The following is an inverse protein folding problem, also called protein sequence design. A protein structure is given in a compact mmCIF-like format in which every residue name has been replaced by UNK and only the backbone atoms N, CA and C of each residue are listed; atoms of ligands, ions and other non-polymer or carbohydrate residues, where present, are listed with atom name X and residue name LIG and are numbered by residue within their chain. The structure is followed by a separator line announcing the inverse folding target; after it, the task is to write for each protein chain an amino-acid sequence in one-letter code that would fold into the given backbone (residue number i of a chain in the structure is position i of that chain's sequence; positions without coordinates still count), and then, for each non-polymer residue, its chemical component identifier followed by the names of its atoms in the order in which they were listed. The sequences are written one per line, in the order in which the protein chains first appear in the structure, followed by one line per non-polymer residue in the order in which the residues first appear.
data_IF_997074786774
#
_entry.id   IF_997074786774
#
_cell.length_a   1.000
_cell.length_b   1.000
_cell.length_c   1.000
_cell.angle_alpha   90.00
_cell.angle_beta   90.00
_cell.angle_gamma   90.00
#
_symmetry.space_group_name_H-M   'P 1'
#
loop_
_entity.id
_entity.type
_entity.pdbx_description
1 polymer ?
#
# COMPACT_ATOMS: atom_id res chain seq x y z
N UNK A 1 -23.73 51.00 -6.83
CA UNK A 1 -22.91 50.51 -7.87
C UNK A 1 -22.38 49.27 -7.35
N UNK A 2 -22.98 48.39 -8.33
CA UNK A 2 -22.39 47.30 -8.96
C UNK A 2 -21.03 47.22 -9.64
N UNK A 3 -19.57 47.31 -8.82
CA UNK A 3 -18.86 47.09 -9.57
C UNK A 3 -18.57 45.74 -10.49
N UNK A 4 -17.53 45.60 -11.59
CA UNK A 4 -17.13 44.99 -11.89
C UNK A 4 -15.97 44.20 -11.47
N UNK A 5 -15.53 44.68 -10.16
CA UNK A 5 -14.94 43.90 -9.40
C UNK A 5 -15.26 43.12 -8.69
N UNK A 6 -16.72 42.85 -8.67
CA UNK A 6 -17.19 42.10 -7.49
C UNK A 6 -17.18 40.28 -8.28
N UNK A 7 -17.92 40.53 -9.42
CA UNK A 7 -17.94 39.03 -10.31
C UNK A 7 -16.21 38.57 -10.17
N UNK A 8 -15.49 39.64 -10.63
CA UNK A 8 -13.95 39.19 -10.65
C UNK A 8 -13.56 38.47 -9.91
N UNK A 9 -13.40 39.28 -8.60
CA UNK A 9 -13.12 38.39 -7.09
C UNK A 9 -14.10 37.31 -6.37
N UNK A 10 -15.08 37.07 -6.86
CA UNK A 10 -15.85 35.49 -6.75
C UNK A 10 -15.16 34.74 -7.59
N UNK A 11 -14.68 34.87 -8.89
CA UNK A 11 -14.01 34.08 -9.85
C UNK A 11 -12.47 33.45 -9.57
N UNK A 12 -11.96 34.81 -8.96
CA UNK A 12 -10.59 34.70 -8.64
C UNK A 12 -10.09 33.88 -7.31
N UNK A 13 -11.04 33.34 -6.46
CA UNK A 13 -11.21 31.65 -5.97
C UNK A 13 -10.58 30.67 -6.09
N UNK A 14 -10.77 30.33 -7.63
CA UNK A 14 -10.18 29.47 -8.11
C UNK A 14 -8.94 29.70 -8.29
N UNK A 15 -8.10 30.70 -8.22
CA UNK A 15 -6.44 30.17 -8.14
C UNK A 15 -6.13 29.30 -6.98
N UNK A 16 -6.34 29.90 -5.42
CA UNK A 16 -6.26 29.47 -4.11
C UNK A 16 -6.56 28.08 -3.78
N UNK A 17 -8.25 27.99 -4.55
CA UNK A 17 -8.20 26.67 -4.93
C UNK A 17 -7.70 25.66 -5.31
N UNK A 18 -6.93 26.10 -6.87
CA UNK A 18 -6.16 25.15 -7.13
C UNK A 18 -4.82 25.13 -6.72
N UNK A 19 -4.39 26.17 -6.24
CA UNK A 19 -3.33 25.84 -5.72
C UNK A 19 -3.26 24.86 -4.48
N UNK A 20 -3.87 24.97 -3.75
CA UNK A 20 -4.39 23.76 -2.64
C UNK A 20 -4.65 22.58 -3.13
N UNK A 21 -5.15 22.46 -4.43
CA UNK A 21 -5.67 21.13 -4.91
C UNK A 21 -4.14 20.51 -5.36
N UNK A 22 -2.97 21.24 -5.77
CA UNK A 22 -1.91 20.75 -6.39
C UNK A 22 -0.64 20.66 -4.97
N UNK A 23 -1.12 20.92 -4.22
CA UNK A 23 0.07 21.29 -3.18
C UNK A 23 0.27 19.73 -2.33
N UNK A 24 -0.92 18.55 -2.65
CA UNK A 24 -0.45 17.54 -1.85
C UNK A 24 -0.23 16.28 -2.99
N UNK A 25 0.07 16.82 -3.91
CA UNK A 25 0.32 15.80 -5.19
C UNK A 25 1.40 16.47 -6.29
N UNK A 26 1.57 17.23 -5.79
CA UNK A 26 3.24 18.03 -6.14
C UNK A 26 4.42 17.38 -6.78
N UNK A 27 5.21 16.09 -6.10
CA UNK A 27 5.52 15.46 -6.63
C UNK A 27 5.14 13.77 -7.83
N UNK A 28 3.71 14.32 -8.23
CA UNK A 28 3.11 13.67 -9.39
C UNK A 28 3.22 14.15 -10.31
N UNK A 29 3.30 15.72 -10.78
CA UNK A 29 3.16 16.26 -11.59
C UNK A 29 4.61 16.14 -12.65
N UNK A 30 3.67 15.97 -14.11
CA UNK A 30 4.75 15.58 -15.01
C UNK A 30 5.64 16.50 -15.55
N UNK A 31 7.07 15.78 -14.82
CA UNK A 31 8.14 16.36 -15.30
C UNK A 31 8.31 15.92 -17.14
N UNK A 32 8.19 16.76 -17.89
CA UNK A 32 9.43 16.14 -19.23
C UNK A 32 10.55 16.04 -19.55
N UNK A 33 11.19 15.16 -17.92
CA UNK A 33 12.62 14.65 -17.62
C UNK A 33 12.57 13.79 -17.22
N UNK A 34 13.11 12.41 -17.80
CA UNK A 34 13.42 11.34 -17.08
C UNK A 34 14.14 11.29 -16.02
N UNK A 35 14.24 11.68 -14.74
CA UNK A 35 15.40 11.63 -13.55
C UNK A 35 14.75 10.39 -12.63
N UNK A 36 16.12 9.96 -12.02
CA UNK A 36 15.65 8.82 -11.64
C UNK A 36 14.90 9.09 -10.25
N UNK A 37 14.36 8.28 -9.41
CA UNK A 37 14.22 8.06 -8.62
C UNK A 37 14.75 8.08 -6.79
N UNK A 38 16.01 8.56 -7.25
CA UNK A 38 17.01 8.18 -6.13
C UNK A 38 17.62 9.94 -4.94
N UNK A 39 16.25 10.83 -5.53
CA UNK A 39 17.19 11.78 -4.62
C UNK A 39 15.86 12.39 -3.91
N UNK A 40 15.34 11.11 -2.76
CA UNK A 40 14.40 11.95 -1.86
C UNK A 40 14.65 12.73 -0.72
N UNK A 41 15.44 13.80 -0.55
CA UNK A 41 16.19 13.98 0.69
C UNK A 41 16.27 16.01 0.69
N UNK A 42 16.13 16.89 -0.09
CA UNK A 42 16.00 17.93 0.22
C UNK A 42 14.49 18.87 -0.01
N UNK A 43 14.20 19.73 0.58
CA UNK A 43 12.98 20.68 0.83
C UNK A 43 12.91 21.93 -0.45
N UNK A 44 14.18 21.00 -1.06
CA UNK A 44 13.84 21.80 -2.60
C UNK A 44 12.46 22.20 -3.49
N UNK A 45 11.76 23.41 -3.22
CA UNK A 45 10.47 23.24 -3.67
C UNK A 45 11.05 22.90 -5.70
N UNK A 46 10.08 21.47 -5.82
CA UNK A 46 9.95 20.80 -6.64
C UNK A 46 9.92 21.89 -7.99
N UNK A 47 11.24 22.21 -9.19
CA UNK A 47 11.13 22.81 -10.43
C UNK A 47 9.90 22.86 -11.25
N UNK A 48 9.37 21.44 -11.11
CA UNK A 48 7.96 21.24 -11.85
C UNK A 48 6.69 21.79 -11.74
N UNK A 49 6.64 21.82 -9.96
CA UNK A 49 5.20 22.66 -9.47
C UNK A 49 5.79 24.11 -10.02
N UNK A 50 7.05 24.53 -9.32
CA UNK A 50 7.07 25.83 -10.10
C UNK A 50 6.84 26.25 -11.19
N UNK A 51 7.04 25.58 -12.60
CA UNK A 51 7.04 25.93 -13.73
C UNK A 51 5.31 25.89 -13.91
N UNK A 52 4.56 25.36 -13.05
CA UNK A 52 2.93 24.83 -13.30
C UNK A 52 2.91 25.90 -12.92
N UNK A 53 3.03 26.16 -11.73
CA UNK A 53 2.02 27.86 -11.17
C UNK A 53 2.50 29.08 -12.00
N UNK A 54 3.86 29.10 -12.75
CA UNK A 54 4.26 30.18 -13.37
C UNK A 54 3.19 30.33 -14.74
N UNK A 55 2.93 29.39 -15.24
CA UNK A 55 1.44 29.81 -16.61
C UNK A 55 0.30 29.18 -15.91
N UNK A 56 -0.25 28.55 -15.10
CA UNK A 56 -1.37 28.37 -14.58
C UNK A 56 -1.75 29.50 -13.76
N UNK A 57 -1.00 30.35 -12.65
CA UNK A 57 -1.41 31.11 -12.14
C UNK A 57 -1.94 32.26 -13.17
N UNK A 58 -1.43 33.27 -14.32
CA UNK A 58 -1.84 34.02 -15.03
C UNK A 58 -2.74 33.91 -15.69
N UNK A 59 -3.39 32.10 -16.44
CA UNK A 59 -4.23 31.95 -16.65
C UNK A 59 -5.17 31.93 -16.37
N UNK A 60 -5.40 31.12 -14.74
CA UNK A 60 -6.59 31.28 -13.93
C UNK A 60 -7.12 33.08 -14.09
N UNK A 61 -6.06 34.15 -13.53
CA UNK A 61 -6.22 35.27 -13.19
C UNK A 61 -7.16 36.21 -15.05
N UNK A 62 -6.32 35.57 -15.97
CA UNK A 62 -7.24 35.78 -17.16
C UNK A 62 -8.67 35.23 -17.44
N UNK A 63 -8.67 34.11 -17.18
CA UNK A 63 -10.27 33.28 -17.05
C UNK A 63 -11.12 34.05 -15.78
N UNK A 64 -10.55 34.24 -14.48
CA UNK A 64 -11.47 34.92 -13.66
C UNK A 64 -11.87 36.27 -14.14
N UNK A 65 -11.16 37.01 -14.66
CA UNK A 65 -11.15 38.84 -15.15
C UNK A 65 -12.25 38.42 -16.44
N UNK A 66 -11.98 37.46 -17.78
CA UNK A 66 -12.98 37.86 -18.10
C UNK A 66 -14.20 37.34 -18.07
N UNK A 67 -14.30 36.14 -17.34
CA UNK A 67 -15.73 35.54 -17.06
C UNK A 67 -16.38 36.65 -16.29
N UNK A 68 -15.77 37.32 -15.18
CA UNK A 68 -16.29 38.32 -14.63
C UNK A 68 -16.68 39.38 -15.13
N UNK A 69 -16.30 39.72 -16.28
CA UNK A 69 -16.57 40.80 -17.12
C UNK A 69 -17.91 40.32 -18.03
N UNK A 70 -17.92 39.38 -18.32
CA UNK A 70 -18.61 38.48 -19.07
C UNK A 70 -20.34 38.61 -17.92
N UNK A 71 -19.56 37.58 -16.50
CA UNK A 71 -21.02 38.10 -15.96
C UNK A 71 -21.58 39.61 -15.63
N UNK A 72 -20.74 40.34 -14.94
CA UNK A 72 -20.99 41.81 -15.12
C UNK A 72 -21.56 42.64 -16.23
N UNK A 73 -21.56 42.25 -17.59
CA UNK A 73 -21.72 42.97 -19.00
C UNK A 73 -23.56 42.34 -18.95
N UNK A 74 -23.43 40.71 -19.09
CA UNK A 74 -24.80 39.94 -18.97
C UNK A 74 -25.84 39.91 -17.58
N UNK A 75 -25.30 40.87 -16.96
CA UNK A 75 -25.87 40.51 -15.63
C UNK A 75 -26.29 39.30 -14.77
N UNK A 76 -25.02 38.32 -14.99
CA UNK A 76 -25.24 36.74 -14.74
C UNK A 76 -24.70 36.47 -13.51
N UNK A 77 -25.50 35.38 -13.36
CA UNK A 77 -24.46 35.26 -11.87
C UNK A 77 -23.06 34.42 -11.65
N UNK A 78 -22.23 34.79 -11.16
CA UNK A 78 -20.91 33.96 -11.17
C UNK A 78 -21.06 32.68 -11.04
N UNK A 79 -21.97 32.03 -10.71
CA UNK A 79 -22.84 30.21 -10.92
C UNK A 79 -22.47 29.37 -12.12
N UNK A 80 -23.17 30.72 -13.13
CA UNK A 80 -23.28 30.16 -15.14
C UNK A 80 -22.09 29.93 -15.10
N UNK A 81 -20.78 30.58 -14.91
CA UNK A 81 -19.42 30.36 -15.46
C UNK A 81 -18.79 29.29 -14.49
N UNK A 82 -19.01 29.16 -13.23
CA UNK A 82 -17.99 28.48 -12.28
C UNK A 82 -18.37 27.33 -12.55
N UNK A 83 -19.94 26.74 -12.55
CA UNK A 83 -20.02 25.62 -13.02
C UNK A 83 -19.47 24.51 -13.92
N UNK A 84 -19.74 25.00 -15.20
CA UNK A 84 -19.19 24.53 -16.16
C UNK A 84 -17.86 24.31 -16.69
N UNK A 85 -16.82 25.29 -15.45
CA UNK A 85 -15.68 25.71 -15.85
C UNK A 85 -15.14 24.73 -14.49
N UNK A 86 -15.62 24.32 -13.28
CA UNK A 86 -15.48 23.36 -12.69
C UNK A 86 -14.58 22.27 -13.16
N UNK A 87 -15.54 20.96 -13.91
CA UNK A 87 -15.36 20.09 -14.68
C UNK A 87 -13.70 20.19 -15.68
N UNK A 88 -14.10 21.00 -16.45
CA UNK A 88 -12.41 22.17 -17.22
C UNK A 88 -11.04 22.08 -16.04
N UNK A 89 -11.34 22.29 -15.13
CA UNK A 89 -9.96 22.77 -14.17
C UNK A 89 -9.74 21.39 -13.60
N UNK A 90 -10.70 20.23 -13.30
CA UNK A 90 -10.58 19.15 -12.95
C UNK A 90 -9.95 18.36 -13.95
N UNK A 91 -10.71 17.99 -15.34
CA UNK A 91 -9.57 17.98 -16.59
C UNK A 91 -8.02 17.87 -16.74
N UNK A 92 -8.05 19.39 -16.72
CA UNK A 92 -6.52 20.15 -16.18
C UNK A 92 -5.76 19.36 -15.43
N UNK A 93 -6.49 19.75 -14.21
CA UNK A 93 -5.72 19.29 -13.07
C UNK A 93 -5.01 17.20 -13.41
N UNK A 94 -6.09 16.45 -13.46
CA UNK A 94 -5.95 15.22 -13.89
C UNK A 94 -4.92 15.13 -14.73
N UNK A 95 -4.96 15.75 -16.07
CA UNK A 95 -4.11 15.24 -17.19
C UNK A 95 -3.02 15.61 -16.78
N UNK A 96 -2.58 16.92 -15.66
CA UNK A 96 -0.96 17.42 -15.73
C UNK A 96 -0.77 15.95 -14.16
N UNK A 97 -1.33 15.05 -13.78
CA UNK A 97 -1.08 14.53 -12.88
C UNK A 97 -0.49 12.86 -13.27
N UNK A 98 0.31 11.95 -12.80
CA UNK A 98 0.51 10.94 -13.05
C UNK A 98 -0.20 9.66 -11.86
N UNK A 99 -1.27 10.13 -11.11
CA UNK A 99 -1.99 9.49 -10.55
C UNK A 99 -3.30 8.86 -10.59
N UNK A 100 -4.41 7.69 -9.93
CA UNK A 100 -5.47 7.66 -10.52
C UNK A 100 -6.61 8.25 -9.90
N UNK A 101 -7.43 8.51 -11.19
CA UNK A 101 -8.86 9.58 -11.47
C UNK A 101 -9.58 8.90 -9.58
N UNK A 102 -9.02 8.65 -8.76
CA UNK A 102 -10.09 8.53 -7.51
C UNK A 102 -9.31 9.25 -7.06
N UNK A 103 -7.80 9.24 -6.69
CA UNK A 103 -7.12 9.74 -6.04
C UNK A 103 -7.32 11.64 -6.72
N UNK A 104 -7.35 11.65 -7.70
CA UNK A 104 -8.18 13.42 -8.11
C UNK A 104 -8.75 13.60 -7.72
N UNK A 105 -9.96 13.16 -8.28
CA UNK A 105 -11.50 13.07 -7.72
C UNK A 105 -11.59 13.76 -6.17
N UNK A 106 -11.51 12.85 -5.04
CA UNK A 106 -11.04 13.22 -4.07
C UNK A 106 -10.43 13.98 -3.52
N UNK A 107 -9.33 14.49 -4.13
CA UNK A 107 -8.61 15.76 -3.62
C UNK A 107 -9.14 16.85 -3.92
N UNK A 108 -9.49 17.07 -5.47
CA UNK A 108 -10.59 17.99 -5.85
C UNK A 108 -11.66 18.55 -5.19
N UNK A 109 -12.36 17.22 -4.78
CA UNK A 109 -14.38 17.51 -4.60
C UNK A 109 -13.94 18.07 -2.94
N UNK A 110 -12.38 17.34 -2.22
CA UNK A 110 -12.25 17.81 -0.91
C UNK A 110 -12.09 19.28 -0.89
N UNK A 111 -11.51 19.83 -1.60
CA UNK A 111 -11.05 21.68 -1.59
C UNK A 111 -12.55 22.19 -2.21
N UNK A 112 -13.23 21.36 -3.14
CA UNK A 112 -14.81 22.27 -3.35
C UNK A 112 -15.38 22.33 -2.25
N UNK A 113 -15.59 21.21 -1.61
CA UNK A 113 -16.45 20.79 -0.23
C UNK A 113 -16.08 22.24 0.87
N UNK A 114 -14.82 22.58 0.76
CA UNK A 114 -14.63 23.86 1.65
C UNK A 114 -14.96 24.45 1.44
N UNK A 115 -14.37 25.39 0.18
CA UNK A 115 -14.78 26.18 -0.46
C UNK A 115 -16.32 26.32 -0.82
N UNK A 116 -17.12 25.32 -0.49
CA UNK A 116 -18.27 25.77 -0.56
C UNK A 116 -18.95 26.14 0.92
N UNK A 117 -18.20 25.51 1.42
CA UNK A 117 -18.90 26.07 3.15
C UNK A 117 -18.50 27.74 3.50
N UNK A 118 -17.25 27.93 2.95
CA UNK A 118 -16.42 29.43 2.83
C UNK A 118 -16.87 30.27 2.12
N UNK A 119 -17.84 30.01 1.09
CA UNK A 119 -18.86 30.57 0.41
C UNK A 119 -20.34 31.14 0.93
N UNK A 120 -20.67 30.24 2.01
CA UNK A 120 -21.75 30.09 2.68
C UNK A 120 -21.98 31.06 3.67
N UNK A 121 -20.46 30.84 3.96
CA UNK A 121 -20.01 31.77 5.46
C UNK A 121 -20.01 33.21 4.85
N UNK A 122 -19.05 33.09 3.91
CA UNK A 122 -18.39 34.97 3.61
C UNK A 122 -19.74 35.29 2.81
N UNK A 123 -21.05 34.66 2.49
CA UNK A 123 -22.41 35.31 2.45
C UNK A 123 -23.12 35.42 3.17
N UNK A 124 -23.09 35.07 4.36
CA UNK A 124 -23.81 35.00 5.67
C UNK A 124 -23.39 36.56 6.32
N UNK A 125 -21.55 36.75 6.30
CA UNK A 125 -20.82 37.96 7.16
C UNK A 125 -21.60 39.23 5.75
N UNK A 126 -21.59 38.85 4.79
CA UNK A 126 -21.95 39.96 3.57
C UNK A 126 -23.36 40.53 4.00
N UNK A 127 -24.03 39.40 4.12
CA UNK A 127 -25.42 39.81 4.54
C UNK A 127 -25.66 40.28 5.91
N UNK A 128 -24.84 40.04 6.92
CA UNK A 128 -25.13 40.70 8.28
C UNK A 128 -24.21 42.27 8.40
N UNK A 129 -23.43 42.60 7.41
CA UNK A 129 -22.64 43.92 7.11
C UNK A 129 -23.66 44.56 6.91
N UNK A 130 -25.02 43.85 5.56
CA UNK A 130 -25.98 44.54 5.00
C UNK A 130 -27.08 44.86 5.41
N UNK A 131 -27.31 44.54 6.51
CA UNK A 131 -28.40 45.14 7.44
C UNK A 131 -29.18 45.91 7.73
N UNK A 132 -29.98 46.21 7.62
CA UNK A 132 -30.54 47.58 7.47
C UNK A 132 -30.88 48.63 9.30
N UNK A 133 -30.56 47.32 9.79
CA UNK A 133 -30.79 47.54 11.49
C UNK A 133 -29.08 47.68 12.03
N UNK A 134 -28.82 49.42 12.66
CA UNK A 134 -27.61 49.72 13.21
C UNK A 134 -27.28 48.94 14.04
N UNK A 135 -25.59 48.07 14.19
CA UNK A 135 -25.56 47.33 15.40
C UNK A 135 -25.23 48.47 16.36
N UNK A 136 -25.71 47.92 17.41
CA UNK A 136 -24.97 48.60 18.61
C UNK A 136 -23.55 49.51 18.54
N UNK A 137 -23.92 50.99 19.15
CA UNK A 137 -22.69 51.83 18.41
C UNK A 137 -21.69 51.31 20.21
N UNK A 138 -20.21 50.94 19.20
CA UNK A 138 -19.58 50.49 20.28
C UNK A 138 -18.89 49.16 19.93
N UNK A 139 -19.63 47.88 19.23
CA UNK A 139 -19.32 46.91 19.06
C UNK A 139 -18.49 47.10 17.67
N UNK A 140 -17.80 45.83 17.35
CA UNK A 140 -17.06 45.21 16.12
C UNK A 140 -17.97 45.53 14.99
N UNK A 141 -18.65 44.84 14.95
CA UNK A 141 -19.78 45.30 13.76
C UNK A 141 -20.28 46.72 13.97
N UNK A 142 -20.15 47.34 14.70
CA UNK A 142 -20.69 48.88 14.33
C UNK A 142 -19.55 49.56 13.86
N UNK A 143 -18.53 49.25 14.32
CA UNK A 143 -16.91 49.72 13.39
C UNK A 143 -16.73 49.61 12.07
N UNK A 144 -17.16 48.20 11.55
CA UNK A 144 -17.16 47.47 10.61
C UNK A 144 -18.50 48.38 9.53
N UNK A 145 -19.65 48.38 10.32
CA UNK A 145 -20.76 49.30 9.92
C UNK A 145 -20.81 50.77 9.32
N UNK A 146 -19.91 51.03 9.51
CA UNK A 146 -19.80 52.62 9.39
C UNK A 146 -19.28 52.98 8.00
N UNK A 147 -20.66 53.52 7.19
CA UNK A 147 -21.62 53.72 6.19
C UNK A 147 -20.68 53.76 5.05
N UNK A 148 -21.31 53.01 3.54
CA UNK A 148 -20.77 53.28 2.43
C UNK A 148 -20.13 54.53 1.83
N UNK A 149 -20.57 55.70 2.36
CA UNK A 149 -21.18 57.11 2.09
C UNK A 149 -20.11 57.95 2.61
N UNK A 150 -19.74 57.76 3.85
CA UNK A 150 -18.47 58.28 4.33
C UNK A 150 -17.02 58.16 3.75
N UNK A 151 -16.70 58.33 3.34
CA UNK A 151 -14.86 58.83 3.28
C UNK A 151 -13.59 58.02 3.95
N UNK A 152 -13.03 57.24 3.01
CA UNK A 152 -12.15 56.64 4.27
C UNK A 152 -11.97 55.49 4.15
N UNK A 153 -13.09 54.04 4.21
CA UNK A 153 -12.82 52.66 4.02
C UNK A 153 -12.96 52.50 2.44
N UNK A 154 -11.97 51.65 2.18
CA UNK A 154 -12.05 51.32 0.38
C UNK A 154 -12.97 50.85 0.08
N UNK A 155 -13.58 51.05 -1.16
CA UNK A 155 -14.54 50.73 -1.86
C UNK A 155 -15.00 48.81 -2.30
N UNK A 156 -13.48 48.36 -1.85
CA UNK A 156 -13.81 46.66 -1.86
C UNK A 156 -13.95 46.11 -0.40
N UNK A 157 -13.52 47.40 0.37
CA UNK A 157 -13.78 46.50 2.26
C UNK A 157 -15.97 46.72 2.31
N UNK A 158 -16.55 47.66 1.62
CA UNK A 158 -18.12 47.89 1.94
C UNK A 158 -18.97 46.57 1.14
N UNK A 159 -18.59 46.29 0.23
CA UNK A 159 -19.49 45.61 -0.72
C UNK A 159 -19.99 44.36 -1.26
N UNK A 160 -18.93 43.11 -0.43
CA UNK A 160 -18.79 42.37 -1.36
C UNK A 160 -18.51 41.07 -0.58
N UNK A 161 -19.45 39.70 -0.44
CA UNK A 161 -19.51 38.53 -0.32
C UNK A 161 -18.14 38.21 -0.59
N UNK A 162 -17.82 38.39 -1.99
CA UNK A 162 -16.71 37.75 -3.04
C UNK A 162 -15.42 37.88 -2.33
N UNK A 163 -14.90 39.40 -1.62
CA UNK A 163 -13.87 39.77 -1.16
C UNK A 163 -13.54 38.99 0.34
N UNK A 164 -14.58 38.72 1.20
CA UNK A 164 -14.65 37.89 2.02
C UNK A 164 -14.23 36.76 1.71
N UNK A 165 -14.76 36.08 0.80
CA UNK A 165 -14.87 35.12 0.23
C UNK A 165 -13.51 34.56 0.01
N UNK A 166 -12.91 35.44 -0.86
CA UNK A 166 -11.15 35.05 -1.33
C UNK A 166 -10.11 35.22 -0.14
N UNK A 167 -10.39 36.58 0.81
CA UNK A 167 -9.64 36.66 2.21
C UNK A 167 -9.82 35.16 2.96
N UNK A 168 -10.89 34.67 3.26
CA UNK A 168 -10.92 33.41 3.80
C UNK A 168 -10.23 32.38 2.77
N UNK A 169 -10.45 31.99 2.10
CA UNK A 169 -10.01 31.24 1.10
C UNK A 169 -8.81 31.24 0.97
N UNK A 170 -7.94 32.37 1.50
CA UNK A 170 -6.28 32.59 1.42
C UNK A 170 -6.07 32.15 2.31
N UNK A 171 -6.64 32.49 3.41
CA UNK A 171 -6.30 32.11 5.22
C UNK A 171 -6.67 31.06 5.03
N UNK A 172 -7.68 30.25 4.36
CA UNK A 172 -7.85 28.44 4.77
C UNK A 172 -6.54 28.13 4.52
N UNK A 173 -6.21 28.52 2.77
CA UNK A 173 -4.73 27.81 1.93
C UNK A 173 -3.76 27.77 2.75
N UNK A 174 -3.54 29.12 3.69
CA UNK A 174 -2.28 29.36 4.58
C UNK A 174 -2.64 28.38 5.89
N UNK A 175 -3.10 28.21 6.01
CA UNK A 175 -3.80 27.10 7.56
C UNK A 175 -3.14 25.72 7.25
N UNK A 176 -4.08 25.21 5.73
CA UNK A 176 -3.53 24.16 5.27
C UNK A 176 -2.98 23.53 4.67
N UNK A 177 -1.26 24.88 4.48
CA UNK A 177 -0.32 24.54 3.99
C UNK A 177 0.11 23.48 4.34
N UNK A 178 0.60 23.29 6.45
CA UNK A 178 1.20 22.27 6.42
C UNK A 178 0.70 20.70 6.51
N UNK A 179 -0.79 20.92 6.75
CA UNK A 179 -1.35 19.57 6.85
C UNK A 179 -1.25 18.78 5.23
N UNK A 180 -1.58 20.05 4.58
CA UNK A 180 -1.75 19.87 2.75
C UNK A 180 -0.62 18.77 2.11
N UNK A 181 0.80 19.38 2.56
CA UNK A 181 1.81 19.21 2.27
C UNK A 181 2.76 17.81 3.09
N UNK A 182 2.49 17.46 3.73
CA UNK A 182 2.76 16.56 4.87
C UNK A 182 1.83 15.61 4.96
N UNK A 183 0.75 15.68 5.40
CA UNK A 183 0.04 14.47 5.94
C UNK A 183 -0.88 14.07 4.95
N UNK A 184 -0.95 14.39 4.12
CA UNK A 184 -2.26 14.16 2.69
C UNK A 184 -1.25 13.80 1.82
N UNK A 185 -0.34 14.29 1.28
CA UNK A 185 0.95 14.09 0.82
C UNK A 185 1.81 12.60 1.10
N UNK A 186 1.84 12.12 2.49
CA UNK A 186 2.05 10.65 2.68
C UNK A 186 0.74 9.58 2.51
N UNK A 187 -0.10 10.24 2.84
CA UNK A 187 -1.62 9.01 2.25
C UNK A 187 -1.38 8.89 0.74
N UNK A 188 -1.23 9.98 -0.21
CA UNK A 188 -1.32 9.33 -1.34
C UNK A 188 -0.58 8.85 -1.91
N UNK A 189 1.01 8.84 -1.42
CA UNK A 189 2.37 8.05 -1.40
C UNK A 189 1.67 6.29 -1.34
N UNK A 190 1.03 6.30 0.19
CA UNK A 190 0.89 4.97 0.27
C UNK A 190 -0.36 4.06 -0.38
N UNK A 191 0.41 3.12 -0.53
CA UNK A 191 -0.32 1.65 -1.72
C UNK A 191 -1.80 1.40 -0.99
N UNK A 192 -1.33 1.34 0.41
CA UNK A 192 -2.23 0.76 1.64
C UNK A 192 -3.77 1.20 1.45
N UNK A 193 -4.20 2.44 0.74
CA UNK A 193 -5.24 3.04 1.18
C UNK A 193 -5.32 3.45 -0.31
N UNK A 194 -5.58 2.67 -1.38
CA UNK A 194 -5.82 2.59 -2.12
C UNK A 194 -7.39 2.27 -2.50
N UNK A 195 -7.60 1.84 -1.92
CA UNK A 195 -9.52 1.30 -1.88
C UNK A 195 -10.32 2.17 -0.89
N UNK A 196 -9.30 2.96 -0.59
CA UNK A 196 -10.35 4.03 0.30
C UNK A 196 -10.54 5.48 -0.31
N UNK A 197 -9.83 5.80 -1.65
CA UNK A 197 -9.80 6.28 -2.39
C UNK A 197 -11.19 5.96 -3.41
N UNK A 198 -11.65 5.28 -3.31
CA UNK A 198 -12.95 4.81 -3.85
C UNK A 198 -14.40 5.21 -3.58
N UNK A 199 -14.22 5.51 -2.38
CA UNK A 199 -15.59 5.83 -1.32
C UNK A 199 -15.09 7.31 -0.98
N UNK A 200 -14.43 7.78 -0.38
CA UNK A 200 -13.51 8.98 -0.33
C UNK A 200 -14.47 10.37 -0.82
N UNK A 201 -14.28 10.56 -1.98
CA UNK A 201 -15.04 11.29 -2.93
C UNK A 201 -16.63 11.72 -2.58
N UNK A 202 -17.55 11.23 -1.75
CA UNK A 202 -18.52 10.86 -2.05
C UNK A 202 -18.98 11.73 -0.98
N UNK A 203 -18.45 12.24 0.12
CA UNK A 203 -18.49 12.70 1.28
C UNK A 203 -18.60 14.51 1.37
N UNK A 204 -17.05 14.52 0.37
CA UNK A 204 -17.74 15.84 -0.16
C UNK A 204 -18.38 16.34 -0.72
N UNK A 205 -18.45 15.45 -2.35
CA UNK A 205 -19.54 15.95 -2.76
C UNK A 205 -20.67 15.76 -2.60
N UNK A 206 -21.17 15.25 -1.55
CA UNK A 206 -22.51 15.75 -0.35
C UNK A 206 -22.77 16.75 0.20
N UNK A 207 -21.27 17.24 0.64
CA UNK A 207 -21.03 18.37 1.10
C UNK A 207 -20.89 19.89 0.19
N UNK A 208 -20.49 19.30 -0.94
CA UNK A 208 -20.40 20.29 -1.77
C UNK A 208 -21.66 20.72 -2.23
N UNK A 209 -22.85 19.81 -2.84
CA UNK A 209 -24.28 19.55 -3.18
C UNK A 209 -24.85 20.41 -2.20
N UNK A 210 -24.92 20.18 -0.88
CA UNK A 210 -25.67 20.64 0.16
C UNK A 210 -25.40 22.05 0.80
N UNK A 211 -24.31 22.34 0.41
CA UNK A 211 -24.15 23.90 0.35
C UNK A 211 -24.32 24.72 -0.68
N UNK A 212 -24.44 24.17 -1.71
CA UNK A 212 -25.14 24.97 -2.88
C UNK A 212 -26.50 24.68 -3.18
N UNK A 213 -27.19 23.51 -2.13
CA UNK A 213 -28.41 23.48 -2.39
C UNK A 213 -29.25 24.54 -1.13
N UNK A 214 -28.35 24.79 -0.15
CA UNK A 214 -28.79 26.02 0.81
C UNK A 214 -28.81 27.83 0.77
N UNK A 215 -27.47 27.72 -0.28
CA UNK A 215 -27.21 28.94 -1.08
C UNK A 215 -28.59 29.78 -1.56
N UNK A 216 -29.10 31.01 -0.86
CA UNK A 216 -30.54 31.83 -1.44
C UNK A 216 -30.10 31.85 -2.63
N UNK A 217 -31.41 31.35 -3.22
CA UNK A 217 -32.00 32.35 -4.56
C UNK A 217 -31.87 33.79 -4.91
N UNK A 218 -32.40 34.55 -3.76
CA UNK A 218 -32.88 35.52 -3.42
C UNK A 218 -32.40 36.26 -2.09
N UNK A 219 -31.44 37.25 -2.56
CA UNK A 219 -30.84 38.39 -1.76
C UNK A 219 -31.43 38.60 -0.43
N UNK A 220 -32.71 39.41 -0.73
CA UNK A 220 -33.65 39.67 0.62
C UNK A 220 -33.68 38.34 1.60
N UNK A 221 -33.80 37.36 1.33
CA UNK A 221 -34.35 36.53 1.91
C UNK A 221 -33.27 36.29 3.45
N UNK A 222 -31.95 36.91 3.37
CA UNK A 222 -30.94 36.82 4.36
C UNK A 222 -31.24 37.62 4.98
N UNK A 223 -32.35 39.13 4.43
CA UNK A 223 -31.97 40.02 5.53
C UNK A 223 -33.05 39.53 6.88
N UNK A 224 -33.64 39.02 6.93
CA UNK A 224 -34.94 38.46 7.76
C UNK A 224 -33.55 37.59 8.85
N UNK A 225 -33.51 38.41 10.34
CA UNK A 225 -33.13 38.28 10.67
C UNK A 225 -32.44 36.56 11.49
N UNK A 226 -33.64 35.92 11.78
CA UNK A 226 -34.18 34.97 11.92
C UNK A 226 -33.47 33.85 10.94
N UNK A 227 -33.99 34.06 9.98
CA UNK A 227 -33.20 33.86 8.82
C UNK A 227 -31.69 33.26 8.51
N UNK A 228 -31.18 34.50 9.07
CA UNK A 228 -29.45 34.65 8.83
C UNK A 228 -29.15 34.02 10.07
N UNK A 229 -29.43 34.37 11.39
CA UNK A 229 -29.15 33.38 12.22
C UNK A 229 -29.14 31.86 12.18
N UNK A 230 -30.06 31.30 11.66
CA UNK A 230 -30.18 30.12 11.35
C UNK A 230 -29.46 29.18 10.12
N UNK A 231 -29.10 30.43 9.25
CA UNK A 231 -28.19 30.33 8.15
C UNK A 231 -26.69 29.90 8.61
N UNK A 232 -26.29 31.07 9.62
CA UNK A 232 -24.88 31.19 9.91
C UNK A 232 -24.84 30.13 10.40
N UNK A 233 -25.77 29.43 11.81
CA UNK A 233 -25.65 28.36 12.65
C UNK A 233 -25.17 27.21 11.44
N UNK A 234 -26.22 27.13 10.83
CA UNK A 234 -25.94 25.47 9.96
C UNK A 234 -24.20 26.17 8.89
N UNK A 235 -24.22 27.16 8.39
CA UNK A 235 -23.34 26.91 7.54
C UNK A 235 -21.77 26.47 8.49
N UNK A 236 -21.73 27.22 10.42
CA UNK A 236 -20.74 26.89 10.86
C UNK A 236 -20.87 25.50 11.37
N UNK A 237 -22.10 24.78 11.78
CA UNK A 237 -21.79 23.27 11.85
C UNK A 237 -21.41 22.22 10.84
N UNK A 238 -21.71 22.91 9.56
CA UNK A 238 -21.36 21.78 8.20
C UNK A 238 -19.66 22.14 8.29
N UNK A 239 -19.44 23.17 8.79
CA UNK A 239 -18.00 23.98 8.73
C UNK A 239 -17.02 22.46 9.61
N UNK A 240 -17.50 22.60 10.75
CA UNK A 240 -17.07 21.69 11.69
C UNK A 240 -17.71 20.41 11.74
N UNK A 241 -18.38 19.91 11.07
CA UNK A 241 -18.48 18.43 10.84
C UNK A 241 -17.30 17.75 9.67
N UNK A 242 -17.64 18.68 8.41
CA UNK A 242 -16.44 18.99 7.48
C UNK A 242 -14.80 18.51 8.31
N UNK A 243 -14.35 19.65 9.05
CA UNK A 243 -13.71 19.53 9.74
C UNK A 243 -13.02 18.66 10.27
N UNK A 244 -14.30 17.91 11.35
CA UNK A 244 -14.26 16.94 12.58
C UNK A 244 -14.01 15.64 10.85
N UNK A 245 -14.55 15.56 10.07
CA UNK A 245 -14.42 14.40 8.97
C UNK A 245 -13.19 14.43 8.39
N UNK A 246 -12.54 15.57 7.71
CA UNK A 246 -11.10 15.18 7.71
C UNK A 246 -10.06 14.84 8.43
N UNK A 247 -10.18 15.27 9.70
CA UNK A 247 -9.80 15.60 11.27
C UNK A 247 -9.10 13.71 11.71
N UNK A 248 -10.65 13.15 11.71
CA UNK A 248 -10.54 11.65 11.97
C UNK A 248 -10.44 10.91 10.34
N UNK A 249 -10.92 11.35 9.65
CA UNK A 249 -10.28 10.34 8.10
C UNK A 249 -8.30 10.81 8.54
N UNK A 250 -7.92 11.79 8.55
CA UNK A 250 -6.38 12.05 8.67
C UNK A 250 -5.50 11.16 10.04
N UNK A 251 -6.69 10.88 11.11
CA UNK A 251 -5.94 9.88 12.33
C UNK A 251 -6.27 8.75 11.99
N UNK A 252 -7.26 8.40 11.06
CA UNK A 252 -7.59 6.68 11.02
C UNK A 252 -6.50 6.34 9.75
N UNK A 253 -5.97 7.26 8.47
CA UNK A 253 -4.58 6.89 8.06
C UNK A 253 -3.40 6.85 8.70
N UNK A 254 -3.07 7.70 9.93
CA UNK A 254 -1.99 7.72 10.48
C UNK A 254 -1.94 6.25 11.24
N UNK A 255 -3.13 5.95 12.02
CA UNK A 255 -3.19 4.35 12.40
C UNK A 255 -2.82 3.29 12.13
N UNK A 256 -3.76 3.35 10.24
CA UNK A 256 -3.57 2.05 10.02
C UNK A 256 -1.86 2.09 9.12
N UNK A 257 -1.31 3.08 8.76
CA UNK A 257 -0.27 2.96 8.38
C UNK A 257 0.75 2.59 9.20
N UNK A 258 0.41 3.30 11.23
CA UNK A 258 1.32 3.02 12.21
C UNK A 258 1.42 1.41 12.30
N UNK A 259 -0.23 0.37 12.18
CA UNK A 259 -0.62 -1.05 12.70
C UNK A 259 -0.04 -1.60 11.17
N UNK A 260 0.00 -1.10 9.91
CA UNK A 260 0.57 -1.91 8.92
C UNK A 260 2.25 -1.99 9.36
N UNK A 261 2.96 -1.11 9.91
CA UNK A 261 4.42 -1.15 10.06
C UNK A 261 4.42 -1.97 11.17
N UNK A 262 3.62 -1.68 12.50
CA UNK A 262 3.63 -3.01 13.54
C UNK A 262 3.58 -3.93 12.54
N UNK A 263 2.45 -4.55 12.22
CA UNK A 263 2.84 -5.84 12.04
C UNK A 263 3.87 -6.26 10.80
N UNK A 264 4.54 -5.87 10.20
CA UNK A 264 5.44 -5.79 9.13
C UNK A 264 6.69 -6.38 10.61
N UNK A 265 7.20 -5.69 11.54
CA UNK A 265 7.83 -5.27 13.05
C UNK A 265 7.70 -6.90 13.48
N UNK A 266 6.21 -6.85 13.97
CA UNK A 266 6.16 -8.45 14.75
C UNK A 266 6.23 -9.55 13.85
N UNK A 267 5.72 -9.15 12.38
CA UNK A 267 6.54 -10.72 11.30
C UNK A 267 7.61 -11.08 11.41
N UNK A 268 8.58 -10.11 11.32
CA UNK A 268 10.12 -9.87 10.79
C UNK A 268 10.52 -10.01 12.40
N UNK A 269 10.09 -10.09 13.80
CA UNK A 269 10.79 -10.20 15.38
C UNK A 269 10.32 -12.19 15.34
N UNK A 270 8.99 -12.54 14.74
CA UNK A 270 8.58 -13.48 14.27
C UNK A 270 9.55 -14.62 13.63
N UNK A 271 10.02 -14.27 12.70
CA UNK A 271 11.20 -14.98 11.55
C UNK A 271 12.32 -15.28 12.82
N UNK A 272 12.81 -14.37 12.91
CA UNK A 272 14.15 -14.14 13.51
C UNK A 272 14.25 -15.06 14.73
N UNK A 273 12.82 -15.06 15.72
CA UNK A 273 12.72 -16.28 17.09
C UNK A 273 12.66 -17.62 16.40
N UNK A 274 11.57 -17.87 15.15
CA UNK A 274 12.30 -19.24 14.68
C UNK A 274 13.33 -19.81 13.77
N UNK A 275 14.18 -18.66 13.46
CA UNK A 275 15.44 -18.63 13.35
C UNK A 275 16.35 -19.39 14.43
N UNK A 276 15.77 -18.68 15.56
CA UNK A 276 16.90 -18.59 16.63
C UNK A 276 16.77 -19.54 17.30
N UNK A 277 15.04 -20.49 17.18
CA UNK A 277 15.24 -21.80 18.19
C UNK A 277 15.48 -22.78 17.30
N UNK A 278 15.31 -22.32 15.37
CA UNK A 278 16.08 -23.72 15.21
C UNK A 278 17.40 -23.86 15.28
N UNK A 279 18.25 -22.52 15.36
CA UNK A 279 19.78 -22.61 15.84
C UNK A 279 19.78 -23.38 16.70
N UNK A 280 19.40 -23.25 17.95
CA UNK A 280 19.03 -24.02 19.24
C UNK A 280 19.03 -25.51 18.93
N UNK A 281 18.36 -25.76 18.39
CA UNK A 281 17.86 -27.13 17.61
C UNK A 281 18.87 -27.64 17.35
N UNK A 282 19.61 -27.75 16.19
CA UNK A 282 20.69 -27.93 15.69
C UNK A 282 22.09 -28.11 16.59
N UNK A 283 21.85 -26.65 17.46
CA UNK A 283 23.19 -27.09 18.26
C UNK A 283 22.98 -28.04 19.28
N UNK A 284 21.90 -28.36 19.66
CA UNK A 284 21.93 -29.25 20.94
C UNK A 284 21.70 -30.57 20.27
N UNK A 285 21.38 -30.66 18.91
CA UNK A 285 21.09 -32.44 18.08
C UNK A 285 23.22 -32.16 18.13
N UNK A 286 23.77 -31.20 17.54
CA UNK A 286 25.21 -31.63 17.28
C UNK A 286 25.98 -31.55 18.76
N UNK A 287 25.42 -31.41 20.00
CA UNK A 287 26.00 -31.48 20.99
C UNK A 287 25.61 -33.31 21.47
N UNK A 288 24.65 -33.52 21.07
CA UNK A 288 23.98 -34.97 21.45
C UNK A 288 24.56 -36.15 20.55
N UNK A 289 25.21 -35.59 19.05
CA UNK A 289 26.13 -36.43 17.91
C UNK A 289 27.57 -36.60 18.99
N UNK A 290 27.96 -35.36 19.71
CA UNK A 290 29.44 -35.09 19.99
C UNK A 290 29.46 -36.36 21.16
N UNK A 291 28.52 -35.79 21.94
CA UNK A 291 28.35 -37.14 23.42
C UNK A 291 28.24 -38.52 22.95
N UNK A 292 27.61 -38.79 21.81
CA UNK A 292 28.24 -39.84 21.09
C UNK A 292 28.91 -40.48 20.56
N UNK A 293 29.38 -40.02 19.91
CA UNK A 293 30.71 -39.98 19.11
C UNK A 293 31.87 -40.48 20.35
N UNK A 294 32.07 -39.96 21.05
CA UNK A 294 33.13 -39.71 22.74
C UNK A 294 32.66 -40.84 23.60
N UNK A 295 31.07 -41.39 23.37
CA UNK A 295 31.06 -42.87 23.92
C UNK A 295 31.48 -43.65 23.12
N UNK A 296 31.46 -43.75 21.74
CA UNK A 296 32.13 -44.98 20.91
C UNK A 296 33.66 -44.62 20.92
N UNK A 297 34.00 -43.60 20.85
CA UNK A 297 35.54 -43.38 20.81
C UNK A 297 36.28 -44.58 22.19
N UNK A 298 35.46 -43.85 23.61
CA UNK A 298 35.92 -44.50 24.99
C UNK A 298 35.42 -46.14 25.05
N UNK A 299 34.89 -46.59 24.13
CA UNK A 299 34.14 -47.85 24.19
C UNK A 299 35.08 -48.79 22.85
N UNK A 300 36.04 -48.14 21.79
CA UNK A 300 36.76 -48.58 21.26
C UNK A 300 38.50 -48.52 21.83
N UNK A 301 38.38 -47.60 22.63
CA UNK A 301 39.62 -47.21 23.30
C UNK A 301 39.53 -48.54 24.35
N UNK A 302 38.66 -48.92 24.79
CA UNK A 302 38.59 -49.91 26.29
C UNK A 302 39.07 -51.32 25.66
N UNK A 303 37.90 -51.47 24.76
CA UNK A 303 38.53 -52.97 24.22
C UNK A 303 39.90 -52.55 22.86
N UNK A 304 40.55 -51.96 22.97
CA UNK A 304 41.93 -51.96 22.49
C UNK A 304 43.08 -51.84 23.36
N UNK A 305 42.76 -51.80 24.51
CA UNK A 305 43.67 -52.04 25.44
C UNK A 305 43.48 -53.58 26.17
N UNK A 306 42.33 -53.96 26.04
CA UNK A 306 41.99 -55.32 26.12
C UNK A 306 42.94 -56.45 24.93
N UNK A 307 43.27 -55.73 23.79
CA UNK A 307 43.84 -56.35 22.58
C UNK A 307 42.73 -57.55 22.23
N UNK A 308 41.82 -57.52 22.12
CA UNK A 308 40.77 -57.96 21.26
C UNK A 308 40.37 -57.67 20.04
N UNK A 309 40.87 -57.56 18.93
CA UNK A 309 40.85 -57.26 17.82
C UNK A 309 39.86 -57.90 16.82
N UNK A 310 39.17 -58.85 17.58
CA UNK A 310 37.89 -59.52 16.79
C UNK A 310 36.78 -58.63 17.57
N UNK A 311 36.59 -58.15 18.82
CA UNK A 311 35.62 -57.38 19.37
C UNK A 311 35.73 -55.81 18.53
N UNK A 312 36.88 -55.78 18.76
CA UNK A 312 36.92 -54.16 17.55
C UNK A 312 36.41 -54.16 16.69
N UNK A 313 36.48 -55.18 15.76
CA UNK A 313 36.27 -55.26 14.42
C UNK A 313 34.59 -55.39 14.10
N UNK A 314 33.67 -56.19 15.03
CA UNK A 314 32.22 -56.63 15.30
C UNK A 314 32.02 -55.18 15.93
N UNK A 315 32.57 -54.63 16.63
CA UNK A 315 32.10 -53.34 17.44
C UNK A 315 31.75 -52.41 15.69
N UNK A 316 33.21 -52.35 15.17
CA UNK A 316 33.21 -51.17 14.17
C UNK A 316 31.97 -51.66 12.99
N UNK A 317 31.78 -52.99 12.68
CA UNK A 317 30.66 -53.41 11.41
C UNK A 317 29.44 -52.96 12.06
N UNK A 318 29.11 -53.48 13.64
CA UNK A 318 27.48 -52.74 14.50
C UNK A 318 27.07 -50.90 14.01
N UNK A 319 28.39 -50.41 14.37
CA UNK A 319 28.61 -48.80 14.35
C UNK A 319 28.32 -48.49 12.80
N UNK A 320 28.98 -49.25 11.79
CA UNK A 320 28.84 -48.98 10.49
C UNK A 320 27.37 -49.46 9.30
N UNK A 321 26.90 -50.28 10.43
CA UNK A 321 25.82 -50.73 9.52
C UNK A 321 24.72 -49.50 10.48
N UNK A 322 25.01 -49.07 11.53
CA UNK A 322 23.61 -48.08 11.71
C UNK A 322 23.72 -46.57 11.49
N UNK A 323 24.83 -46.21 10.77
CA UNK A 323 25.04 -45.51 9.70
C UNK A 323 24.38 -45.85 8.40
N UNK A 324 23.59 -44.42 7.91
CA UNK A 324 23.09 -44.97 6.76
C UNK A 324 23.83 -45.07 5.52
N UNK A 325 23.80 -46.27 4.83
CA UNK A 325 24.84 -46.01 3.35
C UNK A 325 24.56 -44.39 2.56
N UNK A 326 25.21 -43.25 2.88
CA UNK A 326 25.27 -42.03 2.17
C UNK A 326 26.07 -41.98 0.64
N UNK A 327 26.41 -43.31 0.10
CA UNK A 327 27.60 -43.28 -0.54
C UNK A 327 26.10 -43.45 -1.76
N UNK A 328 25.73 -42.70 -1.82
CA UNK A 328 24.71 -42.67 -3.87
C UNK A 328 24.99 -41.49 -4.00
N UNK A 329 25.70 -41.46 -4.67
CA UNK A 329 25.68 -40.30 -5.43
C UNK A 329 24.57 -39.92 -6.65
N UNK A 330 23.84 -38.84 -6.45
CA UNK A 330 22.48 -38.71 -7.45
C UNK A 330 23.23 -37.46 -8.60
N UNK A 331 23.59 -36.16 -8.13
CA UNK A 331 24.02 -35.89 -9.24
C UNK A 331 25.41 -34.97 -8.63
N UNK A 332 25.89 -34.36 -9.67
CA UNK A 332 27.44 -33.64 -9.37
C UNK A 332 27.28 -31.88 -8.44
N UNK A 333 25.92 -31.54 -8.28
CA UNK A 333 25.73 -30.43 -7.51
C UNK A 333 25.39 -30.99 -6.07
N UNK A 334 26.66 -30.58 -5.18
CA UNK A 334 27.08 -31.26 -3.79
C UNK A 334 26.02 -31.14 -2.77
N UNK A 335 25.23 -29.63 -3.00
CA UNK A 335 23.84 -29.12 -2.22
C UNK A 335 22.69 -29.83 -2.18
N UNK A 336 22.07 -30.21 -3.82
CA UNK A 336 21.15 -31.33 -4.16
C UNK A 336 21.40 -32.37 -3.69
N UNK A 337 22.20 -33.43 -4.09
CA UNK A 337 23.59 -34.38 -3.60
C UNK A 337 22.90 -34.89 -2.41
N UNK A 338 22.94 -33.83 -1.03
CA UNK A 338 22.99 -33.95 0.01
C UNK A 338 21.63 -34.42 0.36
N UNK A 339 20.95 -33.23 0.02
CA UNK A 339 19.29 -33.29 0.07
C UNK A 339 18.55 -34.22 -0.36
N UNK A 340 18.96 -34.89 -1.47
CA UNK A 340 18.41 -36.39 -2.10
C UNK A 340 19.02 -36.93 -1.37
N UNK A 341 20.26 -37.52 -0.94
CA UNK A 341 20.65 -38.57 -0.47
C UNK A 341 19.56 -38.89 0.87
N UNK A 342 20.11 -37.96 1.80
CA UNK A 342 19.18 -37.59 2.87
C UNK A 342 17.63 -37.65 2.95
N UNK A 343 16.54 -37.63 2.17
CA UNK A 343 15.59 -38.47 1.93
C UNK A 343 15.76 -39.56 1.27
N UNK A 344 16.45 -39.91 0.16
CA UNK A 344 16.36 -41.28 -0.26
C UNK A 344 16.63 -42.18 0.78
N UNK A 345 17.55 -42.00 1.90
CA UNK A 345 17.71 -42.83 3.15
C UNK A 345 16.53 -42.83 3.95
N UNK A 346 15.87 -41.46 4.25
CA UNK A 346 14.53 -41.33 5.15
C UNK A 346 13.52 -42.89 4.36
N UNK A 347 13.44 -42.30 3.20
CA UNK A 347 12.15 -43.25 2.39
C UNK A 347 12.65 -44.72 2.28
N UNK A 348 14.06 -45.48 2.45
CA UNK A 348 14.13 -46.28 2.25
C UNK A 348 14.21 -47.02 4.21
N UNK A 349 14.29 -46.33 5.11
CA UNK A 349 13.91 -46.64 6.59
C UNK A 349 12.35 -47.09 6.65
N UNK A 350 11.89 -46.21 5.68
CA UNK A 350 9.97 -46.21 5.60
C UNK A 350 9.59 -47.48 5.17
N UNK A 351 10.87 -48.21 3.84
CA UNK A 351 10.37 -49.02 3.07
C UNK A 351 9.40 -48.85 2.07
N UNK A 352 9.78 -47.40 1.72
CA UNK A 352 9.00 -46.87 0.68
C UNK A 352 10.14 -46.65 -0.95
N UNK A 353 9.53 -47.04 -2.32
CA UNK A 353 10.49 -46.96 -3.04
C UNK A 353 10.74 -45.53 -3.69
N UNK A 354 12.08 -45.58 -3.72
CA UNK A 354 12.17 -44.07 -4.13
C UNK A 354 13.24 -44.05 -5.54
N UNK A 355 13.15 -43.83 -6.55
CA UNK A 355 13.44 -42.99 -7.36
C UNK A 355 13.98 -41.87 -7.97
N UNK A 356 14.99 -41.60 -8.16
CA UNK A 356 16.05 -40.26 -8.57
C UNK A 356 16.22 -40.55 -9.89
N UNK A 357 16.03 -39.36 -10.91
CA UNK A 357 16.75 -38.93 -12.34
C UNK A 357 16.86 -37.80 -11.93
N UNK A 358 18.29 -37.66 -11.94
CA UNK A 358 18.86 -36.62 -11.55
C UNK A 358 19.76 -36.17 -12.34
N UNK A 359 20.14 -34.70 -12.93
CA UNK A 359 21.35 -34.24 -14.17
C UNK A 359 21.72 -33.06 -13.27
N UNK A 360 22.07 -32.62 -12.42
CA UNK A 360 22.81 -30.93 -12.17
C UNK A 360 23.73 -31.08 -12.12
N UNK A 361 24.42 -30.21 -12.58
CA UNK A 361 25.75 -29.92 -12.06
C UNK A 361 26.14 -29.26 -11.71
N UNK A 362 27.38 -29.80 -11.25
CA UNK A 362 28.51 -29.36 -9.78
C UNK A 362 27.86 -26.87 -9.95
N UNK A 363 28.17 -26.67 -11.00
CA UNK A 363 27.69 -25.43 -11.20
C UNK A 363 26.45 -24.83 -12.06
N UNK A 364 25.46 -24.85 -10.68
CA UNK A 364 24.24 -24.07 -11.63
C UNK A 364 23.94 -22.48 -11.88
N UNK A 365 23.58 -22.03 -12.02
CA UNK A 365 23.03 -20.32 -12.02
C UNK A 365 21.83 -20.26 -11.50
N UNK A 366 21.12 -21.38 -11.17
CA UNK A 366 20.13 -20.81 -10.40
C UNK A 366 20.78 -20.82 -8.77
N UNK A 367 20.38 -20.04 -7.69
CA UNK A 367 20.71 -20.40 -6.30
C UNK A 367 20.63 -21.65 -5.73
N UNK A 368 21.72 -21.66 -5.13
CA UNK A 368 21.97 -23.37 -4.85
C UNK A 368 21.05 -23.31 -3.01
N UNK A 369 20.96 -21.99 -2.35
CA UNK A 369 19.63 -22.42 -1.36
C UNK A 369 18.82 -22.59 -1.58
N UNK A 370 17.81 -21.42 -2.84
CA UNK A 370 16.49 -21.61 -3.07
C UNK A 370 16.41 -23.07 -3.89
N UNK A 371 17.23 -23.62 -4.48
CA UNK A 371 17.06 -25.04 -4.94
C UNK A 371 16.89 -25.94 -4.37
N UNK A 372 17.66 -25.83 -3.15
CA UNK A 372 17.62 -27.40 -1.85
C UNK A 372 16.24 -26.66 -0.91
N UNK A 373 15.91 -25.43 -1.29
CA UNK A 373 14.54 -25.30 -0.62
C UNK A 373 13.15 -26.00 -0.91
N UNK A 374 13.98 -25.57 -2.15
CA UNK A 374 12.52 -26.32 -3.05
C UNK A 374 12.89 -27.96 -2.96
N UNK A 375 13.79 -28.41 -3.55
CA UNK A 375 14.06 -30.12 -3.18
C UNK A 375 13.67 -30.60 -2.13
N UNK A 376 13.84 -29.98 -1.05
CA UNK A 376 13.61 -30.12 0.55
C UNK A 376 12.08 -30.37 0.80
N UNK A 377 11.49 -28.82 0.43
CA UNK A 377 10.23 -28.64 0.74
C UNK A 377 9.36 -29.99 0.11
N UNK A 378 9.50 -30.28 -1.48
CA UNK A 378 8.77 -30.68 -2.22
C UNK A 378 9.10 -32.91 -1.81
N UNK A 379 10.25 -32.88 -1.43
CA UNK A 379 10.78 -34.40 -0.91
C UNK A 379 10.14 -34.55 0.32
N UNK A 380 9.92 -33.36 1.32
CA UNK A 380 9.28 -33.55 2.51
C UNK A 380 7.53 -33.68 2.43
N UNK A 381 7.39 -33.30 1.68
CA UNK A 381 5.39 -33.54 1.27
C UNK A 381 4.88 -34.53 0.92
N UNK A 382 6.60 -35.51 -0.38
CA UNK A 382 6.21 -36.75 -0.63
C UNK A 382 5.93 -37.34 0.06
N UNK A 383 7.43 -37.71 0.83
CA UNK A 383 7.46 -38.82 1.72
C UNK A 383 6.18 -39.27 2.83
N UNK A 384 5.69 -37.58 3.31
CA UNK A 384 4.23 -37.57 4.09
C UNK A 384 3.36 -38.06 3.45
N UNK A 385 3.40 -37.78 2.01
CA UNK A 385 2.20 -38.04 1.68
C UNK A 385 2.38 -39.41 1.76
N UNK A 386 3.05 -40.12 0.87
CA UNK A 386 3.08 -41.93 0.60
C UNK A 386 3.44 -42.28 2.05
N UNK A 387 3.71 -41.80 3.55
CA UNK A 387 3.29 -42.49 4.29
C UNK A 387 1.55 -42.73 4.77
N UNK A 388 1.34 -41.58 4.54
CA UNK A 388 -0.33 -41.93 4.61
C UNK A 388 -0.93 -42.83 3.40
N UNK A 389 -0.41 -43.33 2.71
CA UNK A 389 -0.76 -44.08 1.69
C UNK A 389 -0.03 -45.98 1.73
N UNK A 390 -1.31 -46.89 2.00
CA UNK A 390 -1.27 -48.16 1.83
C UNK A 390 0.17 -48.79 1.60
N UNK A 391 1.18 -49.50 2.20
CA UNK A 391 2.36 -49.87 1.81
C UNK A 391 2.64 -50.29 0.53
N UNK A 392 1.68 -51.03 0.22
CA UNK A 392 2.03 -51.46 -1.77
C UNK A 392 1.72 -50.76 -2.45
N UNK A 393 1.31 -49.19 -1.85
CA UNK A 393 1.00 -48.05 -3.53
C UNK A 393 2.23 -47.13 -3.11
N UNK A 394 2.88 -47.10 -2.11
CA UNK A 394 4.32 -46.08 -1.79
C UNK A 394 4.98 -45.49 -3.23
N UNK A 395 5.39 -44.54 -3.52
CA UNK A 395 6.35 -44.80 -4.47
C UNK A 395 6.35 -42.59 -4.13
N UNK A 396 7.68 -42.80 -4.43
CA UNK A 396 8.50 -41.29 -4.35
C UNK A 396 8.93 -41.31 -5.91
N UNK A 397 8.96 -40.45 -6.69
CA UNK A 397 9.50 -40.19 -7.67
C UNK A 397 10.28 -39.23 -8.31
N UNK A 398 11.77 -38.44 -8.36
CA UNK A 398 12.55 -37.48 -8.31
C UNK A 398 12.95 -37.16 -10.29
N UNK A 399 12.49 -36.23 -10.22
CA UNK A 399 13.25 -35.98 -11.67
C UNK A 399 14.04 -34.50 -11.80
N UNK A 400 14.55 -34.29 -11.79
CA UNK A 400 15.57 -33.06 -11.82
C UNK A 400 16.77 -32.97 -12.69
N UNK A 401 16.80 -31.25 -13.24
CA UNK A 401 17.57 -31.80 -14.98
C UNK A 401 17.81 -30.48 -15.34
N UNK A 402 18.85 -29.65 -16.02
CA UNK A 402 19.16 -28.61 -15.94
C UNK A 402 18.95 -28.75 -17.53
N UNK A 403 17.99 -27.51 -18.01
CA UNK A 403 17.38 -27.40 -19.55
C UNK A 403 18.21 -26.10 -19.59
N UNK A 404 19.17 -26.01 -21.10
CA UNK A 404 20.14 -25.30 -20.80
C UNK A 404 20.80 -24.98 -19.98
N UNK A 405 21.26 -23.78 -19.88
CA UNK A 405 22.86 -23.26 -19.13
C UNK A 405 22.20 -22.27 -17.86
N UNK A 406 20.53 -22.23 -18.13
CA UNK A 406 19.92 -20.65 -16.79
C UNK A 406 18.67 -21.81 -15.89
N UNK A 407 18.08 -22.89 -16.92
CA UNK A 407 17.27 -23.32 -16.71
C UNK A 407 16.97 -24.80 -15.62
N UNK A 408 16.73 -24.66 -14.12
CA UNK A 408 16.35 -26.11 -13.43
C UNK A 408 15.24 -26.38 -13.20
N UNK A 409 14.84 -27.66 -14.04
CA UNK A 409 13.44 -28.18 -13.70
C UNK A 409 13.81 -29.46 -12.80
N UNK A 410 12.71 -29.11 -12.04
CA UNK A 410 12.26 -30.38 -10.57
C UNK A 410 11.34 -30.69 -11.10
N UNK A 411 10.84 -32.42 -11.01
CA UNK A 411 9.85 -32.61 -10.54
C UNK A 411 9.55 -33.51 -9.79
N UNK A 412 8.74 -33.72 -8.64
CA UNK A 412 8.42 -34.81 -7.68
C UNK A 412 6.77 -35.20 -7.86
N UNK A 413 7.25 -36.38 -8.25
CA UNK A 413 5.81 -37.37 -7.85
C UNK A 413 5.96 -38.31 -7.09
N UNK A 414 4.84 -38.30 -6.65
CA UNK A 414 3.93 -39.61 -5.03
C UNK A 414 2.73 -40.02 -5.21
N UNK A 415 2.80 -41.14 -4.57
CA UNK A 415 1.33 -41.25 -3.91
C UNK A 415 0.62 -40.33 -3.27
N UNK A 416 -0.50 -40.42 -2.70
CA UNK A 416 -1.56 -39.99 -1.57
C UNK A 416 -2.50 -40.64 -1.22
N UNK A 417 -3.50 -40.20 -0.26
CA UNK A 417 -4.17 -40.98 0.34
C UNK A 417 -5.67 -40.22 -0.48
N UNK A 418 -5.68 -39.84 -1.62
CA UNK A 418 -6.66 -39.20 -2.43
C UNK A 418 -7.25 -38.10 -1.59
N UNK A 419 -6.67 -37.40 -0.22
CA UNK A 419 -7.65 -36.21 0.49
C UNK A 419 -6.40 -34.69 -0.36
N UNK A 420 -7.18 -34.28 -0.78
CA UNK A 420 -6.75 -32.48 -0.90
C UNK A 420 -7.52 -31.97 -0.40
N UNK A 421 -7.00 -30.51 0.12
CA UNK A 421 -7.78 -29.72 0.60
C UNK A 421 -6.82 -28.36 0.38
N UNK A 422 -8.02 -28.03 -0.72
CA UNK A 422 -7.84 -26.37 -1.49
C UNK A 422 -8.89 -25.49 -1.00
N UNK A 423 -8.24 -24.18 -0.89
CA UNK A 423 -9.46 -23.10 -0.78
C UNK A 423 -8.55 -22.02 -1.33
N UNK A 424 -9.79 -21.18 -2.56
CA UNK A 424 -9.05 -19.87 -3.26
C UNK A 424 -7.90 -20.51 -4.03
N UNK A 425 -7.11 -22.08 -4.52
CA UNK A 425 -6.31 -21.49 -5.28
C UNK A 425 -4.95 -22.52 -4.10
N UNK A 426 -5.29 -22.42 -2.85
CA UNK A 426 -4.05 -22.54 -1.84
C UNK A 426 -4.66 -23.66 -1.28
N UNK A 427 -3.21 -24.40 -1.21
CA UNK A 427 -3.42 -25.74 -0.55
C UNK A 427 -3.48 -25.52 0.99
N UNK A 428 -4.38 -26.41 1.38
CA UNK A 428 -4.09 -26.45 3.57
C UNK A 428 -3.20 -27.39 3.83
N UNK A 429 -2.88 -27.28 4.94
CA UNK A 429 -1.76 -28.25 5.81
C UNK A 429 -2.65 -29.12 6.17
N UNK A 430 -2.20 -30.32 6.05
CA UNK A 430 -2.51 -31.32 6.62
C UNK A 430 -2.37 -31.57 7.98
N UNK A 431 -1.26 -31.19 8.43
CA UNK A 431 -1.13 -30.82 9.57
C UNK A 431 -1.26 -30.22 11.23
N UNK A 432 -1.94 -29.03 10.24
CA UNK A 432 -2.17 -27.87 11.29
C UNK A 432 -3.44 -27.11 10.71
N UNK A 433 -3.68 -26.32 11.89
CA UNK A 433 -5.20 -25.61 10.79
C UNK A 433 -4.63 -24.33 10.22
N UNK A 434 -4.34 -23.91 8.78
CA UNK A 434 -3.79 -23.06 8.36
C UNK A 434 -3.35 -23.48 6.90
N UNK A 435 -2.56 -22.43 6.38
CA UNK A 435 -2.20 -22.80 4.87
C UNK A 435 -0.83 -23.81 5.09
N UNK A 436 -0.64 -24.38 4.28
CA UNK A 436 0.41 -25.07 3.37
C UNK A 436 1.63 -24.88 3.23
N UNK A 437 2.63 -24.38 4.45
CA UNK A 437 3.23 -23.35 4.00
C UNK A 437 4.43 -23.74 3.25
N UNK A 438 4.58 -25.46 3.24
CA UNK A 438 5.42 -26.15 2.28
C UNK A 438 5.76 -25.18 0.80
N UNK A 439 4.41 -25.32 0.30
CA UNK A 439 3.87 -25.18 -1.50
C UNK A 439 3.80 -23.71 -1.76
N UNK A 440 3.35 -23.09 -0.68
CA UNK A 440 3.60 -21.65 -1.04
C UNK A 440 5.22 -21.22 -1.07
N UNK A 441 6.04 -22.04 0.16
CA UNK A 441 7.44 -21.60 -0.48
C UNK A 441 8.00 -21.70 -1.30
N UNK A 442 7.61 -22.65 -2.23
CA UNK A 442 8.17 -23.31 -3.49
C UNK A 442 7.64 -22.38 -4.36
N UNK A 443 6.49 -21.96 -4.51
CA UNK A 443 5.56 -21.35 -5.15
C UNK A 443 6.35 -19.84 -5.30
N UNK A 444 6.48 -19.21 -4.22
CA UNK A 444 7.12 -17.63 -3.75
C UNK A 444 8.80 -17.37 -4.26
N UNK A 445 9.65 -19.29 -3.87
CA UNK A 445 11.04 -19.17 -4.70
C UNK A 445 11.10 -18.70 -6.13
N UNK A 446 9.92 -19.92 -6.86
CA UNK A 446 9.48 -20.36 -8.22
C UNK A 446 9.84 -18.59 -8.81
N UNK A 447 8.63 -17.91 -8.47
CA UNK A 447 8.08 -16.56 -8.88
C UNK A 447 9.51 -15.60 -8.34
N UNK A 448 10.13 -15.58 -7.53
CA UNK A 448 11.68 -14.79 -7.30
C UNK A 448 12.15 -15.32 -8.15
N UNK A 449 12.43 -16.25 -8.93
CA UNK A 449 13.39 -16.79 -10.07
C UNK A 449 13.22 -16.39 -11.12
N UNK A 450 12.06 -15.91 -11.46
CA UNK A 450 11.45 -15.66 -13.25
C UNK A 450 10.59 -17.15 -13.06
N UNK A 451 10.66 -17.80 -12.72
CA UNK A 451 10.02 -19.42 -13.08
C UNK A 451 8.87 -19.77 -12.86
N UNK A 452 8.03 -20.73 -12.47
CA UNK A 452 7.07 -20.84 -12.37
C UNK A 452 6.77 -22.51 -11.75
N UNK A 453 5.86 -22.83 -10.79
CA UNK A 453 5.33 -23.80 -10.11
C UNK A 453 4.18 -24.39 -10.58
N UNK A 454 3.74 -25.50 -10.90
CA UNK A 454 2.60 -26.32 -10.95
C UNK A 454 2.32 -27.38 -10.33
N UNK A 455 1.31 -27.91 -9.88
CA UNK A 455 0.98 -29.18 -8.80
C UNK A 455 -0.24 -29.26 -9.93
N UNK A 456 -0.45 -30.75 -10.12
CA UNK A 456 -1.16 -31.53 -10.68
C UNK A 456 -1.60 -33.12 -10.00
N UNK A 457 -2.80 -33.53 -9.61
CA UNK A 457 -3.00 -34.46 -9.18
C UNK A 457 -4.33 -35.23 -9.36
N UNK A 458 -4.04 -36.59 -9.89
CA UNK A 458 -4.74 -37.21 -10.26
C UNK A 458 -4.45 -38.77 -10.32
N UNK A 459 -5.97 -39.80 -9.99
CA UNK A 459 -5.49 -41.45 -10.00
C UNK A 459 -4.75 -41.44 -8.75
N UNK A 460 -4.62 -40.56 -7.55
CA UNK A 460 -4.28 -41.32 -5.95
C UNK A 460 -2.48 -40.92 -6.81
N UNK A 461 -2.05 -40.19 -7.80
CA UNK A 461 -0.99 -39.38 -7.97
C UNK A 461 -0.55 -38.18 -7.78
N UNK A 462 0.33 -37.67 -6.67
CA UNK A 462 0.70 -35.79 -6.75
C UNK A 462 1.82 -35.79 -7.86
N UNK A 463 1.67 -34.72 -8.50
CA UNK A 463 2.85 -34.61 -9.35
C UNK A 463 2.78 -32.94 -9.13
N UNK A 464 4.29 -32.34 -8.37
CA UNK A 464 5.02 -31.20 -8.29
C UNK A 464 5.77 -30.97 -9.61
N UNK A 465 5.92 -30.00 -10.60
CA UNK A 465 6.83 -29.01 -11.03
C UNK A 465 7.55 -28.02 -11.21
N UNK A 466 8.51 -27.94 -10.84
CA UNK A 466 9.21 -26.45 -10.34
C UNK A 466 10.26 -25.79 -11.32
N UNK A 467 10.34 -24.95 -11.71
CA UNK A 467 10.61 -24.12 -13.26
C UNK A 467 12.33 -22.94 -12.28
N UNK A 468 13.53 -22.86 -11.87
CA UNK A 468 13.65 -21.82 -11.59
C UNK A 468 14.90 -21.74 -12.60
N UNK A 469 14.80 -20.08 -12.55
CA UNK A 469 15.22 -19.26 -13.79
C UNK A 469 16.62 -18.98 -13.16
N UNK A 470 17.90 -19.55 -13.67
CA UNK A 470 19.00 -18.77 -13.40
C UNK A 470 19.86 -17.44 -13.37
#
# INVERSE_FOLDING_TARGET
MNTILQPILELTVIIPGMLLTYLPVRSYIHTGSHKSFSDAGTDHADPAFLNLLLWLVPLLAIVSILGGAICYHWNLSTAWILFPLLPCLFLLYHKTLRISIWKSVSVFLAVCAVFACVNSLSRAISALLMMPEKPAAGSLLGFLWQHPDTTGIPLWFCTNAGFFYNLICWVFVLAAWYPASHAVRTMMEDDNFAQTWYVFWMIPLLFTGLNLFMVPRYKGTLYTGRILQGYIIISLVLLVILALFYTMFLLMAISLNRNARLQQENHFLSLQKQCYDTLLAAIEEARHARHDLRHHFVQLSSLAEQGDLEKIRQYLENATNKIPDLDMHFCENRAADSVIGYYCALAKRENIPFHAQTDLPAKNTADEIDMCLVLSNLLENALEASLRTAPARRRIKLTAYLHGNSLALIQVENTYDGVIREKDGVFQSSKRKGDGIGLQSVRHIAEKSGGVSTVTYQDGLFCAKVMLCG
#
